data_IF_762049866764
#
_entry.id   IF_762049866764
#
_cell.length_a   1.000
_cell.length_b   1.000
_cell.length_c   1.000
_cell.angle_alpha   90.00
_cell.angle_beta   90.00
_cell.angle_gamma   90.00
#
_symmetry.space_group_name_H-M   'P 1'
#
loop_
_entity.id
_entity.type
_entity.pdbx_description
1 polymer ?
#
# COMPACT_ATOMS: atom_id res chain seq x y z
N UNK A 1 7.46 11.16 -8.10
CA UNK A 1 8.68 10.84 -7.20
C UNK A 1 10.05 12.18 -7.26
N UNK A 2 10.73 12.25 -6.39
CA UNK A 2 11.59 13.74 -6.65
C UNK A 2 12.95 12.72 -6.98
N UNK A 3 13.80 12.61 -7.81
CA UNK A 3 15.24 11.99 -7.80
C UNK A 3 16.10 12.94 -7.21
N UNK A 4 17.05 12.77 -6.83
CA UNK A 4 18.33 13.70 -6.23
C UNK A 4 18.74 14.52 -7.11
N UNK A 5 18.98 13.83 -8.72
CA UNK A 5 19.43 15.06 -9.59
C UNK A 5 18.35 15.84 -10.04
N UNK A 6 16.61 15.42 -9.97
CA UNK A 6 15.76 16.31 -9.71
C UNK A 6 15.76 18.08 -8.76
N UNK A 7 16.24 17.59 -8.18
CA UNK A 7 16.19 18.30 -6.91
C UNK A 7 17.61 19.62 -7.02
N UNK A 8 18.31 19.72 -8.05
CA UNK A 8 19.42 20.49 -7.79
C UNK A 8 18.23 21.54 -9.05
N UNK A 9 19.11 23.09 -8.22
CA UNK A 9 18.38 24.44 -8.84
C UNK A 9 19.34 24.95 -9.62
N UNK A 10 19.29 24.37 -10.96
CA UNK A 10 20.35 24.97 -12.03
C UNK A 10 19.35 26.23 -12.87
N UNK A 11 20.66 27.24 -13.20
CA UNK A 11 20.30 28.41 -13.69
C UNK A 11 20.06 28.01 -15.32
N UNK A 12 19.13 28.46 -15.40
CA UNK A 12 18.45 28.22 -16.91
C UNK A 12 19.77 28.45 -18.23
N UNK A 13 20.29 29.58 -17.88
CA UNK A 13 21.74 29.83 -18.54
C UNK A 13 22.81 29.19 -18.69
N UNK A 14 22.79 27.73 -17.67
CA UNK A 14 24.04 27.07 -17.66
C UNK A 14 23.53 25.79 -18.14
N UNK A 15 21.73 25.38 -18.34
CA UNK A 15 21.29 24.30 -18.66
C UNK A 15 19.93 24.26 -19.06
N UNK A 16 19.88 24.93 -20.30
CA UNK A 16 18.41 25.08 -21.19
C UNK A 16 17.58 23.78 -21.14
N UNK A 17 18.16 22.49 -21.42
CA UNK A 17 17.76 21.12 -21.68
C UNK A 17 17.03 20.76 -20.03
N UNK A 18 17.68 21.10 -19.36
CA UNK A 18 17.36 20.28 -17.96
C UNK A 18 16.19 19.90 -17.25
N UNK A 19 15.22 20.94 -17.73
CA UNK A 19 13.64 20.64 -17.87
C UNK A 19 12.96 19.29 -18.22
N UNK A 20 13.99 19.51 -19.61
CA UNK A 20 13.36 17.90 -20.33
C UNK A 20 14.13 17.06 -19.84
N UNK A 21 15.13 16.80 -19.48
CA UNK A 21 16.29 15.72 -18.91
C UNK A 21 15.61 15.79 -17.61
N UNK A 22 15.48 16.01 -16.76
CA UNK A 22 14.39 15.71 -15.85
C UNK A 22 13.18 15.26 -16.08
N UNK A 23 12.66 15.77 -16.62
CA UNK A 23 11.19 14.99 -16.76
C UNK A 23 11.50 13.32 -17.97
N UNK A 24 12.08 13.51 -18.59
CA UNK A 24 12.47 12.20 -19.58
C UNK A 24 13.33 11.61 -18.53
N UNK A 25 13.94 11.73 -17.66
CA UNK A 25 14.14 10.45 -16.52
C UNK A 25 13.53 10.50 -15.48
N UNK A 26 12.68 11.62 -15.09
CA UNK A 26 11.32 10.88 -14.20
C UNK A 26 10.69 9.53 -14.54
N UNK A 27 10.10 10.24 -15.83
CA UNK A 27 9.12 9.31 -16.84
C UNK A 27 9.92 8.37 -16.97
N UNK A 28 11.05 7.70 -17.12
CA UNK A 28 11.53 6.25 -17.49
C UNK A 28 11.79 5.88 -16.42
N UNK A 29 12.22 6.57 -15.46
CA UNK A 29 12.37 5.74 -13.66
C UNK A 29 10.61 4.85 -13.64
N UNK A 30 9.50 6.14 -13.52
CA UNK A 30 8.29 5.51 -13.41
C UNK A 30 7.54 4.50 -14.25
N UNK A 31 8.01 4.45 -15.33
CA UNK A 31 8.13 3.05 -16.36
C UNK A 31 8.44 1.91 -16.09
N UNK A 32 10.03 2.38 -15.62
CA UNK A 32 10.91 1.07 -14.97
C UNK A 32 10.38 0.33 -13.53
N UNK A 33 9.79 0.85 -12.90
CA UNK A 33 9.50 0.41 -11.12
C UNK A 33 7.59 -0.13 -11.26
N UNK A 34 7.14 0.79 -12.62
CA UNK A 34 5.92 0.13 -12.68
C UNK A 34 5.60 -1.23 -13.58
N UNK A 35 6.96 -1.57 -14.28
CA UNK A 35 7.38 -2.82 -15.18
C UNK A 35 8.00 -3.36 -14.00
N UNK A 36 8.55 -3.55 -13.17
CA UNK A 36 9.08 -4.15 -11.37
C UNK A 36 7.91 -4.33 -11.19
N UNK A 37 7.08 -3.45 -11.12
CA UNK A 37 5.53 -3.64 -9.77
C UNK A 37 4.93 -5.12 -10.51
N UNK A 38 4.49 -5.00 -12.03
CA UNK A 38 3.77 -5.71 -12.68
C UNK A 38 4.28 -7.01 -12.49
N UNK A 39 6.18 -7.22 -12.68
CA UNK A 39 6.10 -8.46 -12.28
C UNK A 39 6.21 -9.56 -10.98
N UNK A 40 6.34 -8.39 -9.96
CA UNK A 40 5.81 -8.60 -8.51
C UNK A 40 4.92 -9.30 -8.29
N UNK A 41 3.47 -8.60 -9.29
CA UNK A 41 2.67 -9.14 -9.24
C UNK A 41 2.24 -10.29 -9.63
N UNK A 42 2.32 -10.18 -10.88
CA UNK A 42 2.68 -11.53 -11.96
C UNK A 42 2.99 -12.95 -11.05
N UNK A 43 4.15 -12.68 -10.29
CA UNK A 43 4.68 -13.47 -9.62
C UNK A 43 4.30 -13.70 -7.77
N UNK A 44 2.89 -12.75 -7.59
CA UNK A 44 2.60 -13.10 -5.98
C UNK A 44 3.32 -12.40 -5.09
N UNK A 45 4.35 -11.69 -5.75
CA UNK A 45 5.42 -11.55 -4.64
C UNK A 45 5.27 -9.90 -3.68
N UNK A 46 5.35 -10.06 -2.36
CA UNK A 46 5.30 -8.61 -2.25
C UNK A 46 6.26 -7.60 -1.76
N UNK A 47 6.30 -6.10 -2.43
CA UNK A 47 7.07 -5.26 -2.23
C UNK A 47 7.22 -4.67 -0.90
N UNK A 48 8.36 -4.59 -0.09
CA UNK A 48 7.91 -4.41 1.45
C UNK A 48 8.15 -2.98 1.28
N UNK A 49 8.39 -1.82 0.39
CA UNK A 49 8.09 -0.79 0.39
C UNK A 49 6.48 -0.31 0.78
N UNK A 50 5.84 -1.27 -0.82
CA UNK A 50 4.27 -0.64 -0.71
C UNK A 50 3.41 -1.42 0.90
N UNK A 51 4.00 -2.68 1.42
CA UNK A 51 3.34 -2.87 2.53
C UNK A 51 4.26 -2.05 4.07
N UNK A 52 5.51 -1.38 3.45
CA UNK A 52 5.66 -0.60 4.71
C UNK A 52 4.86 1.03 4.89
N UNK A 53 4.10 1.54 3.42
CA UNK A 53 3.30 2.18 3.36
C UNK A 53 2.35 2.06 3.71
N UNK A 54 1.25 0.96 3.40
CA UNK A 54 0.38 0.22 4.53
C UNK A 54 0.42 0.22 5.23
N UNK A 55 1.33 0.06 6.16
CA UNK A 55 1.74 -0.29 7.36
C UNK A 55 1.59 1.40 8.75
N UNK A 56 2.05 2.47 7.68
CA UNK A 56 2.29 3.66 7.95
C UNK A 56 1.09 4.52 7.33
N UNK A 57 0.43 4.56 6.72
CA UNK A 57 -1.07 5.08 6.11
C UNK A 57 -2.00 4.81 6.75
N UNK A 58 -2.37 6.36 7.02
CA UNK A 58 -3.94 6.39 7.90
C UNK A 58 -5.03 5.97 7.46
N UNK A 59 -5.73 5.08 8.15
CA UNK A 59 -7.57 4.62 7.70
C UNK A 59 -7.81 5.31 6.68
N UNK A 60 -7.61 6.33 6.61
CA UNK A 60 -8.72 7.55 5.81
C UNK A 60 -7.82 7.56 4.16
N UNK A 61 -6.44 7.53 4.45
CA UNK A 61 -5.99 7.31 2.99
C UNK A 61 -6.07 6.31 2.47
N UNK A 62 -5.83 5.32 3.26
CA UNK A 62 -5.19 3.60 2.29
C UNK A 62 -7.48 3.44 2.22
N UNK A 63 -8.22 4.02 2.62
CA UNK A 63 -9.26 3.82 1.94
C UNK A 63 -9.59 4.55 1.06
N UNK A 64 -9.64 5.94 1.04
CA UNK A 64 -9.19 6.65 -0.42
C UNK A 64 -8.80 6.06 -1.59
N UNK A 65 -7.36 5.64 -1.45
CA UNK A 65 -6.39 4.47 -2.29
C UNK A 65 -6.93 3.32 -2.61
N UNK A 66 -7.93 2.50 -2.05
CA UNK A 66 -8.75 1.07 -1.85
C UNK A 66 -9.88 1.50 -3.27
N UNK A 67 -10.54 2.69 -2.81
CA UNK A 67 -12.06 2.97 -3.59
C UNK A 67 -10.87 3.45 -4.89
N UNK A 68 -10.07 4.18 -5.31
CA UNK A 68 -9.25 4.26 -6.43
C UNK A 68 -8.83 3.24 -7.19
N UNK A 69 -8.64 2.15 -6.55
CA UNK A 69 -8.54 0.91 -7.15
C UNK A 69 -8.94 0.26 -7.74
N UNK A 70 -10.85 -0.12 -6.79
CA UNK A 70 -11.79 -0.50 -7.14
C UNK A 70 -12.29 -0.22 -7.98
N UNK A 71 -12.20 1.32 -8.43
CA UNK A 71 -12.95 2.36 -9.82
C UNK A 71 -11.95 1.86 -10.92
N UNK A 72 -10.40 1.20 -10.75
CA UNK A 72 -9.80 1.16 -11.81
C UNK A 72 -8.97 2.80 -11.94
N UNK A 73 -9.03 3.90 -11.12
CA UNK A 73 -8.36 4.59 -11.67
C UNK A 73 -6.74 4.02 -11.29
N UNK A 74 -6.35 3.46 -9.82
CA UNK A 74 -5.18 2.97 -8.84
C UNK A 74 -4.65 1.11 -9.15
N UNK A 75 -4.38 1.01 -10.39
CA UNK A 75 -4.19 -0.20 -10.45
C UNK A 75 -3.07 -0.48 -10.17
N UNK A 76 -1.98 -0.17 -9.83
CA UNK A 76 -0.45 -0.32 -9.62
C UNK A 76 0.76 0.65 -8.09
N UNK A 77 -0.78 0.65 -7.31
CA UNK A 77 -0.11 0.22 -5.54
C UNK A 77 -0.49 -0.81 -4.41
N UNK A 78 -1.43 -1.10 -4.71
CA UNK A 78 -1.30 -2.12 -3.33
C UNK A 78 -2.56 -3.51 -3.58
N UNK A 79 -1.70 -4.59 -4.38
CA UNK A 79 -2.77 -6.18 -4.81
C UNK A 79 -2.84 -6.49 -3.35
N UNK A 80 -4.05 -6.47 -3.24
CA UNK A 80 -4.73 -7.13 -1.54
C UNK A 80 -4.38 -8.48 -2.17
N UNK A 81 -4.62 -9.23 -3.01
CA UNK A 81 -4.13 -10.25 -3.75
C UNK A 81 -3.06 -10.96 -3.19
N UNK A 82 -1.90 -10.10 -3.57
CA UNK A 82 -0.47 -10.71 -2.80
C UNK A 82 -0.38 -10.45 -1.60
N UNK A 83 -1.06 -9.96 -0.23
CA UNK A 83 -1.05 -10.09 0.99
C UNK A 83 -2.21 -10.31 1.84
N UNK A 84 -3.09 -11.24 0.93
CA UNK A 84 -4.18 -11.95 1.32
C UNK A 84 -3.96 -12.94 2.33
N UNK A 85 -2.79 -13.52 2.10
CA UNK A 85 -2.27 -14.78 3.16
C UNK A 85 -1.70 -14.53 4.43
N UNK A 86 -1.28 -13.24 4.19
CA UNK A 86 -0.84 -12.20 5.47
C UNK A 86 -1.44 -11.92 6.15
N UNK A 87 -2.69 -11.21 6.39
CA UNK A 87 -3.90 -10.51 6.37
C UNK A 87 -4.25 -11.60 6.97
N UNK A 88 -4.84 -13.33 6.33
CA UNK A 88 -5.87 -14.00 6.70
C UNK A 88 -4.98 -14.43 8.28
N UNK A 89 -3.71 -14.72 7.83
CA UNK A 89 -2.52 -14.87 9.07
C UNK A 89 -2.73 -14.59 10.23
N UNK A 90 -2.66 -13.09 10.12
CA UNK A 90 -3.01 -11.87 11.57
C UNK A 90 -4.44 -12.49 12.01
N UNK A 91 -5.43 -12.72 10.99
CA UNK A 91 -7.05 -12.56 11.67
C UNK A 91 -6.66 -14.33 12.27
N UNK A 92 -5.82 -14.93 11.29
CA UNK A 92 -5.98 -16.05 12.54
C UNK A 92 -5.47 -16.23 13.85
N UNK A 93 -4.61 -15.12 14.02
CA UNK A 93 -3.70 -15.11 14.81
C UNK A 93 -4.08 -14.18 15.93
N UNK A 94 -5.06 -13.43 15.50
CA UNK A 94 -5.60 -12.33 16.42
C UNK A 94 -6.96 -13.40 17.25
N UNK A 95 -7.35 -13.89 15.93
CA UNK A 95 -8.74 -14.98 16.52
C UNK A 95 -8.26 -16.06 17.58
N UNK A 96 -7.10 -16.43 17.35
CA UNK A 96 -6.53 -17.46 18.52
C UNK A 96 -6.29 -17.11 20.33
N UNK A 97 -5.36 -15.60 19.85
CA UNK A 97 -4.81 -14.79 20.91
C UNK A 97 -5.90 -14.06 22.08
N UNK A 98 -7.18 -13.52 21.26
CA UNK A 98 -7.68 -12.70 21.53
C UNK A 98 -8.72 -13.19 22.66
N UNK A 99 -9.42 -14.40 22.34
CA UNK A 99 -10.11 -15.01 23.27
C UNK A 99 -9.21 -15.31 24.69
N UNK A 100 -7.71 -15.88 24.33
CA UNK A 100 -6.98 -16.25 25.95
C UNK A 100 -6.59 -15.00 26.88
N UNK A 101 -6.68 -13.53 25.99
CA UNK A 101 -6.12 -12.45 26.49
C UNK A 101 -7.18 -12.14 27.46
N UNK A 102 -8.77 -11.94 26.86
CA UNK A 102 -9.97 -12.12 27.56
C UNK A 102 -10.55 -12.87 28.37
N UNK A 103 -10.56 -14.23 28.70
CA UNK A 103 -10.12 -14.88 29.76
C UNK A 103 -9.50 -14.52 31.11
N UNK A 104 -7.91 -14.30 30.72
CA UNK A 104 -6.90 -13.37 31.48
C UNK A 104 -7.23 -12.00 32.50
N UNK A 105 -8.09 -11.74 31.47
CA UNK A 105 -8.63 -10.19 32.02
C UNK A 105 -9.95 -10.64 32.66
N UNK A 106 -10.59 -11.38 32.94
CA UNK A 106 -11.68 -12.19 33.17
C UNK A 106 -12.76 -11.40 32.68
N UNK A 107 -12.87 -11.31 31.34
CA UNK A 107 -13.94 -10.81 30.23
C UNK A 107 -14.47 -12.30 30.11
N UNK A 108 -15.60 -12.35 30.95
CA UNK A 108 -16.08 -13.67 30.83
C UNK A 108 -17.32 -14.04 29.66
N UNK A 109 -18.23 -12.84 28.70
CA UNK A 109 -19.14 -12.82 27.71
C UNK A 109 -17.90 -13.49 26.75
N UNK A 110 -18.56 -14.50 26.50
CA UNK A 110 -18.58 -14.82 24.66
C UNK A 110 -18.65 -13.84 24.00
N UNK A 111 -17.74 -13.17 23.02
CA UNK A 111 -17.79 -12.53 22.31
C UNK A 111 -18.51 -13.26 21.21
N UNK A 112 -19.44 -12.06 20.89
CA UNK A 112 -20.42 -12.04 19.97
C UNK A 112 -20.23 -10.99 18.58
N UNK A 113 -19.79 -12.16 17.36
CA UNK A 113 -19.46 -10.87 16.05
C UNK A 113 -21.03 -10.39 16.06
N UNK A 114 -20.98 -9.23 16.02
CA UNK A 114 -22.31 -8.48 15.26
C UNK A 114 -22.13 -8.36 13.99
N UNK A 115 -22.43 -9.18 12.93
CA UNK A 115 -22.48 -9.01 11.59
C UNK A 115 -23.11 -8.07 10.71
N UNK A 116 -24.18 -7.13 11.56
CA UNK A 116 -25.09 -6.29 10.98
C UNK A 116 -24.53 -4.91 10.74
N UNK A 117 -23.08 -4.75 11.52
CA UNK A 117 -22.28 -3.31 11.21
C UNK A 117 -21.44 -4.15 10.01
N UNK A 118 -20.52 -4.77 9.71
CA UNK A 118 -20.40 -5.65 8.58
C UNK A 118 -20.35 -5.60 6.61
N UNK A 119 -21.52 -4.79 6.67
CA UNK A 119 -21.86 -4.68 5.34
C UNK A 119 -21.38 -3.16 5.36
N UNK A 120 -20.91 -3.05 4.16
CA UNK A 120 -20.84 -1.74 3.57
C UNK A 120 -21.98 -1.20 3.46
N UNK A 121 -22.29 -0.29 3.46
CA UNK A 121 -23.81 0.63 2.63
C UNK A 121 -23.18 0.79 1.20
#
# INVERSE_FOLDING_TARGET
MDLAASKVNVDKKLASNFIEFRYRVTKDFDEWLNLIKEKAYRAGLPLRTELLSMVHGSPEELGHEAEAESLGFNSSRIHPDVYMNELLCGMRVIHQVLPAIMKKLGIDEEFKLDESELRAK
#
